data_IF_556999428178
#
_entry.id   IF_556999428178
#
_cell.length_a   1.000
_cell.length_b   1.000
_cell.length_c   1.000
_cell.angle_alpha   90.00
_cell.angle_beta   90.00
_cell.angle_gamma   90.00
#
_symmetry.space_group_name_H-M   'P 1'
#
loop_
_entity.id
_entity.type
_entity.pdbx_description
1 polymer ?
#
# COMPACT_ATOMS: atom_id res chain seq x y z
N UNK A 1 -37.86 47.56 -38.25
CA UNK A 1 -36.80 47.49 -37.36
C UNK A 1 -36.64 46.97 -36.63
N UNK A 2 -38.06 46.49 -35.81
CA UNK A 2 -37.68 45.65 -34.16
C UNK A 2 -37.40 44.23 -34.45
N UNK A 3 -37.58 43.44 -35.75
CA UNK A 3 -36.85 41.95 -35.90
C UNK A 3 -35.57 42.30 -35.99
N UNK A 4 -35.26 43.51 -36.57
CA UNK A 4 -33.48 43.57 -36.83
C UNK A 4 -32.80 43.51 -35.21
N UNK A 5 -33.53 44.22 -34.55
CA UNK A 5 -33.07 44.27 -33.07
C UNK A 5 -33.01 43.25 -31.96
N UNK A 6 -34.41 42.59 -32.07
CA UNK A 6 -34.45 41.45 -31.80
C UNK A 6 -33.45 40.03 -31.88
N UNK A 7 -32.79 39.97 -33.04
CA UNK A 7 -32.00 39.44 -34.10
C UNK A 7 -30.54 39.60 -33.38
N UNK A 8 -29.58 40.71 -33.33
CA UNK A 8 -28.93 41.15 -32.87
C UNK A 8 -28.79 41.30 -31.32
N UNK A 9 -29.80 41.01 -30.12
CA UNK A 9 -29.76 40.59 -29.16
C UNK A 9 -29.95 39.18 -28.81
N UNK A 10 -30.21 38.51 -29.76
CA UNK A 10 -30.52 37.03 -29.47
C UNK A 10 -29.01 36.59 -29.78
N UNK A 11 -28.41 36.91 -31.11
CA UNK A 11 -27.20 37.12 -31.28
C UNK A 11 -26.24 37.15 -29.86
N UNK A 12 -25.94 37.96 -29.51
CA UNK A 12 -25.53 38.67 -28.44
C UNK A 12 -25.70 37.52 -27.36
N UNK A 13 -26.93 37.41 -26.73
CA UNK A 13 -26.88 36.70 -25.86
C UNK A 13 -26.16 35.01 -26.10
N UNK A 14 -26.49 34.35 -27.40
CA UNK A 14 -26.08 33.32 -27.35
C UNK A 14 -24.54 33.15 -27.32
N UNK A 15 -23.67 34.36 -27.65
CA UNK A 15 -22.22 34.13 -28.16
C UNK A 15 -21.89 34.30 -26.52
N UNK A 16 -22.72 35.41 -25.52
CA UNK A 16 -21.99 35.73 -24.38
C UNK A 16 -21.88 33.94 -23.17
N UNK A 17 -23.16 33.51 -23.76
CA UNK A 17 -23.23 32.12 -23.15
C UNK A 17 -22.72 31.11 -23.28
N UNK A 18 -22.89 30.91 -25.02
CA UNK A 18 -21.32 30.15 -24.81
C UNK A 18 -19.57 30.62 -24.81
N UNK A 19 -19.25 31.40 -24.60
CA UNK A 19 -18.22 31.85 -24.16
C UNK A 19 -17.94 31.55 -22.31
N UNK A 20 -19.03 32.13 -21.62
CA UNK A 20 -18.77 31.79 -20.47
C UNK A 20 -18.87 30.32 -20.36
N UNK A 21 -19.89 29.83 -20.94
CA UNK A 21 -19.91 27.88 -20.93
C UNK A 21 -18.62 27.58 -21.15
N UNK A 22 -17.68 27.86 -22.32
CA UNK A 22 -16.48 27.58 -22.65
C UNK A 22 -15.40 28.20 -21.45
N UNK A 23 -15.26 29.06 -21.04
CA UNK A 23 -14.71 29.68 -19.94
C UNK A 23 -14.41 28.62 -18.67
N UNK A 24 -15.33 28.22 -18.04
CA UNK A 24 -15.98 27.67 -16.80
C UNK A 24 -15.92 26.50 -17.36
N UNK A 25 -15.92 25.75 -18.16
CA UNK A 25 -15.64 23.98 -18.67
C UNK A 25 -13.81 24.01 -18.21
N UNK A 26 -13.09 25.07 -19.18
CA UNK A 26 -12.42 24.94 -19.07
C UNK A 26 -11.49 25.09 -17.94
N UNK A 27 -11.46 26.45 -17.47
CA UNK A 27 -11.39 26.37 -15.55
C UNK A 27 -11.30 25.29 -14.82
N UNK A 28 -12.68 24.07 -14.92
CA UNK A 28 -13.17 23.32 -13.96
C UNK A 28 -11.72 22.03 -14.36
N UNK A 29 -12.30 21.60 -15.96
CA UNK A 29 -11.17 20.81 -16.59
C UNK A 29 -9.67 20.80 -15.82
N UNK A 30 -9.08 22.32 -16.03
CA UNK A 30 -7.66 22.60 -15.20
C UNK A 30 -7.45 22.41 -13.82
N UNK A 31 -8.46 22.64 -13.44
CA UNK A 31 -8.56 22.44 -11.91
C UNK A 31 -8.39 20.91 -11.73
N UNK A 32 -9.85 20.18 -12.08
CA UNK A 32 -9.34 18.67 -12.19
C UNK A 32 -8.44 17.55 -12.64
N UNK A 33 -7.75 18.33 -13.73
CA UNK A 33 -6.08 17.77 -14.35
C UNK A 33 -5.33 18.18 -12.87
N UNK A 34 -5.31 19.50 -12.33
CA UNK A 34 -4.44 19.47 -11.39
C UNK A 34 -4.71 19.00 -10.12
N UNK A 35 -6.13 18.89 -9.74
CA UNK A 35 -6.03 17.62 -8.89
C UNK A 35 -5.69 15.90 -8.77
N UNK A 36 -5.67 15.70 -10.02
CA UNK A 36 -5.36 14.66 -10.18
C UNK A 36 -3.91 14.46 -10.65
N UNK A 37 -3.33 15.31 -10.92
CA UNK A 37 -1.92 15.52 -10.70
C UNK A 37 -1.31 15.11 -9.18
N UNK A 38 -2.65 15.73 -8.41
CA UNK A 38 -1.78 15.74 -6.98
C UNK A 38 -1.90 14.32 -6.35
N UNK A 39 -3.30 13.81 -6.88
CA UNK A 39 -3.62 12.37 -6.49
C UNK A 39 -2.67 11.49 -6.66
N UNK A 40 -2.07 11.42 -7.92
CA UNK A 40 -1.09 10.69 -8.65
C UNK A 40 0.24 10.59 -7.91
N UNK A 41 0.72 11.91 -7.38
CA UNK A 41 1.73 11.94 -6.46
C UNK A 41 1.87 11.24 -5.25
N UNK A 42 0.71 11.57 -4.81
CA UNK A 42 0.19 11.24 -3.46
C UNK A 42 0.26 9.38 -3.54
N UNK A 43 -0.57 8.76 -4.69
CA UNK A 43 -0.79 7.27 -4.89
C UNK A 43 1.03 7.05 -5.32
N UNK A 44 1.70 7.19 -5.47
CA UNK A 44 3.22 7.15 -6.43
C UNK A 44 4.08 7.22 -4.60
N UNK A 45 3.84 8.12 -3.81
CA UNK A 45 4.31 8.15 -2.64
C UNK A 45 4.11 6.75 -1.56
N UNK A 46 2.53 6.26 -1.51
CA UNK A 46 1.98 5.42 -1.07
C UNK A 46 2.44 4.16 -1.30
N UNK A 47 2.86 3.97 -2.80
CA UNK A 47 2.86 2.45 -3.35
C UNK A 47 4.45 2.62 -2.94
N UNK A 48 5.65 3.51 -2.93
CA UNK A 48 6.54 3.51 -2.73
C UNK A 48 7.12 3.22 -0.99
N UNK A 49 5.99 3.59 -0.47
CA UNK A 49 5.75 2.94 1.32
C UNK A 49 5.14 1.70 1.49
N UNK A 50 4.13 1.11 0.16
CA UNK A 50 3.81 -0.44 0.17
C UNK A 50 5.20 -0.97 -0.19
N UNK A 51 5.29 -0.98 -1.22
CA UNK A 51 7.00 -1.70 -1.29
C UNK A 51 7.86 -1.75 -0.54
N UNK A 52 8.31 -0.51 0.42
CA UNK A 52 9.26 -0.54 1.44
C UNK A 52 8.47 -1.53 2.71
N UNK A 53 7.55 -1.31 3.08
CA UNK A 53 6.64 -2.23 3.85
C UNK A 53 6.85 -4.07 3.77
N UNK A 54 6.78 -4.39 2.49
CA UNK A 54 6.73 -5.29 1.63
C UNK A 54 7.94 -6.06 2.03
N UNK A 55 9.00 -5.53 1.53
CA UNK A 55 10.55 -5.46 1.85
C UNK A 55 10.93 -6.02 2.88
N UNK A 56 10.43 -4.79 4.08
CA UNK A 56 10.74 -4.90 5.77
C UNK A 56 10.17 -6.29 6.24
N UNK A 57 8.83 -6.63 5.84
CA UNK A 57 8.10 -8.02 6.18
C UNK A 57 9.33 -9.48 5.03
N UNK A 58 9.09 -9.27 4.08
CA UNK A 58 10.15 -10.35 3.69
C UNK A 58 11.18 -10.45 4.05
N UNK A 59 12.19 -9.26 4.71
CA UNK A 59 13.46 -9.40 4.96
C UNK A 59 13.39 -10.03 6.56
N UNK A 60 12.19 -9.82 7.66
CA UNK A 60 11.69 -10.39 8.19
C UNK A 60 11.86 -12.11 8.52
N UNK A 61 11.13 -12.09 7.29
CA UNK A 61 10.41 -13.62 7.30
C UNK A 61 12.20 -14.30 6.95
N UNK A 62 12.92 -14.12 6.21
CA UNK A 62 14.15 -14.41 5.28
C UNK A 62 15.34 -14.59 6.55
N UNK A 63 15.26 -13.62 7.35
CA UNK A 63 16.15 -13.52 8.56
C UNK A 63 15.76 -14.69 10.05
N UNK A 64 14.44 -14.78 9.93
CA UNK A 64 13.35 -15.76 10.68
C UNK A 64 14.16 -17.22 10.52
N UNK A 65 13.68 -17.40 8.44
CA UNK A 65 14.09 -18.98 8.30
C UNK A 65 15.97 -19.41 7.77
N UNK A 66 16.31 -18.24 7.63
CA UNK A 66 17.70 -18.34 7.69
C UNK A 66 18.41 -18.33 8.57
N UNK A 67 18.00 -17.84 9.43
CA UNK A 67 18.72 -18.24 10.82
C UNK A 67 18.71 -19.62 11.26
N UNK A 68 20.09 -20.38 10.69
CA UNK A 68 20.16 -21.80 10.79
C UNK A 68 20.35 -22.29 12.50
N UNK A 69 19.59 -22.92 12.99
CA UNK A 69 19.49 -23.68 14.05
C UNK A 69 19.96 -25.21 14.62
N UNK A 70 21.45 -24.92 15.35
CA UNK A 70 21.81 -26.47 15.51
C UNK A 70 21.36 -27.60 15.48
N UNK A 71 19.97 -27.67 15.73
CA UNK A 71 19.22 -28.92 15.47
C UNK A 71 18.82 -29.13 14.25
N UNK A 72 18.63 -28.07 13.18
CA UNK A 72 18.42 -28.23 11.48
C UNK A 72 18.78 -29.55 10.96
N UNK A 73 20.48 -30.12 11.30
CA UNK A 73 21.04 -30.91 10.82
C UNK A 73 20.24 -32.21 11.36
N UNK A 74 19.38 -32.41 12.65
CA UNK A 74 19.00 -33.30 12.98
C UNK A 74 18.51 -34.42 12.32
N UNK A 75 18.54 -35.25 11.22
CA UNK A 75 17.56 -36.41 10.94
C UNK A 75 17.02 -37.01 11.94
N UNK A 76 16.81 -37.41 12.90
CA UNK A 76 16.25 -38.38 13.95
C UNK A 76 15.49 -37.86 14.83
N UNK A 77 14.61 -38.68 15.15
CA UNK A 77 13.74 -38.16 16.76
C UNK A 77 14.93 -38.66 17.42
N UNK A 78 15.20 -39.92 17.84
CA UNK A 78 16.24 -40.11 18.66
C UNK A 78 17.14 -38.87 19.16
N UNK A 79 17.87 -37.92 18.12
CA UNK A 79 18.56 -36.76 18.47
C UNK A 79 17.98 -35.66 18.58
N UNK A 80 17.05 -35.53 18.25
CA UNK A 80 16.41 -34.27 18.64
C UNK A 80 16.27 -34.59 19.49
N UNK A 81 15.44 -35.60 20.49
CA UNK A 81 15.44 -35.93 21.66
C UNK A 81 16.31 -35.85 22.83
N UNK A 82 17.08 -36.13 22.14
CA UNK A 82 18.65 -36.48 23.20
C UNK A 82 19.30 -34.60 23.63
N UNK A 83 18.93 -33.78 22.20
CA UNK A 83 19.11 -32.48 22.16
C UNK A 83 18.15 -31.70 23.34
N UNK A 84 17.17 -31.89 23.21
CA UNK A 84 16.61 -31.16 23.97
C UNK A 84 16.32 -31.51 25.60
N UNK A 85 16.77 -32.62 25.92
CA UNK A 85 17.11 -33.10 27.13
C UNK A 85 17.93 -32.17 27.76
N UNK A 86 18.68 -31.11 27.51
CA UNK A 86 19.36 -30.02 27.65
C UNK A 86 18.66 -29.09 27.69
N UNK A 87 18.18 -28.09 28.89
CA UNK A 87 17.19 -27.08 29.51
C UNK A 87 17.34 -26.37 28.69
N UNK A 88 18.59 -25.73 28.31
CA UNK A 88 19.15 -24.40 27.38
C UNK A 88 18.52 -24.73 26.31
N UNK A 89 18.72 -26.00 24.95
CA UNK A 89 18.89 -25.68 24.27
C UNK A 89 16.76 -26.40 24.00
N UNK A 90 16.22 -27.11 25.15
CA UNK A 90 14.72 -26.87 25.27
C UNK A 90 14.69 -25.16 25.13
N UNK A 91 14.67 -24.43 25.99
CA UNK A 91 13.94 -22.87 26.33
C UNK A 91 14.27 -22.20 24.89
N UNK A 92 15.36 -22.88 24.18
CA UNK A 92 15.76 -21.99 23.07
C UNK A 92 14.94 -22.33 21.91
N UNK A 93 14.71 -23.55 21.64
CA UNK A 93 13.63 -23.91 20.71
C UNK A 93 12.04 -23.56 21.08
N UNK A 94 11.88 -23.34 22.24
CA UNK A 94 10.38 -22.99 22.78
C UNK A 94 10.25 -21.24 22.51
N UNK A 95 11.17 -20.56 22.82
CA UNK A 95 11.53 -19.31 22.75
C UNK A 95 11.54 -18.95 21.29
N UNK A 96 11.90 -19.62 20.41
CA UNK A 96 12.19 -19.35 18.68
C UNK A 96 10.27 -19.56 18.23
N UNK A 97 10.00 -20.79 18.73
CA UNK A 97 8.73 -21.01 18.01
C UNK A 97 7.79 -20.02 18.90
N UNK A 98 7.63 -19.77 20.16
CA UNK A 98 6.75 -18.85 20.68
C UNK A 98 6.78 -17.14 20.67
N UNK A 99 8.63 -17.33 20.75
CA UNK A 99 8.44 -15.25 20.88
C UNK A 99 8.62 -15.21 18.62
N UNK A 100 9.60 -15.75 18.59
CA UNK A 100 10.43 -15.43 17.19
C UNK A 100 9.23 -15.47 16.19
N UNK A 101 8.43 -16.69 16.18
CA UNK A 101 7.49 -16.67 15.12
C UNK A 101 6.29 -16.06 15.93
N UNK A 102 5.76 -15.67 16.84
CA UNK A 102 4.87 -14.77 16.48
C UNK A 102 4.99 -13.37 16.67
N UNK A 103 6.58 -12.93 16.47
CA UNK A 103 6.92 -11.22 16.04
C UNK A 103 6.89 -11.57 14.33
N UNK A 104 7.14 -12.56 13.60
CA UNK A 104 6.88 -12.39 12.01
C UNK A 104 5.70 -12.49 12.03
N UNK A 105 5.01 -13.35 12.59
CA UNK A 105 3.43 -13.81 12.43
C UNK A 105 2.81 -12.01 12.38
N UNK A 106 2.46 -11.49 13.49
CA UNK A 106 2.69 -10.50 13.75
C UNK A 106 2.96 -9.09 12.61
N UNK A 107 3.83 -9.03 12.28
CA UNK A 107 4.56 -8.07 10.75
C UNK A 107 3.60 -8.65 9.84
N UNK A 108 3.74 -9.80 9.80
CA UNK A 108 2.79 -10.17 8.28
C UNK A 108 1.28 -9.95 8.46
N UNK A 109 0.72 -9.98 9.60
CA UNK A 109 -0.79 -9.66 10.07
C UNK A 109 -0.94 -8.00 9.46
N UNK A 110 0.24 -7.44 10.05
CA UNK A 110 -0.17 -5.39 10.57
C UNK A 110 0.10 -5.70 8.34
N UNK A 111 1.14 -6.08 7.44
CA UNK A 111 0.89 -6.08 6.41
C UNK A 111 -0.39 -6.10 5.69
N UNK A 112 -1.33 -7.43 6.25
CA UNK A 112 -2.57 -7.84 5.47
C UNK A 112 -3.58 -6.80 5.88
N UNK A 113 -3.35 -6.43 6.87
CA UNK A 113 -4.27 -5.07 7.72
C UNK A 113 -4.43 -3.82 6.79
N UNK A 114 -3.17 -3.42 5.94
CA UNK A 114 -2.56 -2.21 4.80
C UNK A 114 -3.33 -2.81 3.46
N UNK A 115 -3.39 -3.92 3.01
CA UNK A 115 -3.73 -4.81 2.18
C UNK A 115 -5.53 -4.29 1.74
N UNK A 116 -6.00 -4.41 2.87
CA UNK A 116 -7.27 -4.25 3.01
C UNK A 116 -8.03 -2.91 2.89
N UNK A 117 -6.73 -2.23 3.27
CA UNK A 117 -7.10 -0.53 3.16
C UNK A 117 -7.04 0.05 1.82
N UNK A 118 -6.45 -0.80 0.56
CA UNK A 118 -5.89 -0.37 -0.55
C UNK A 118 -7.23 -1.23 -1.51
N UNK A 119 -7.57 -1.88 -0.63
CA UNK A 119 -9.12 -2.51 -1.98
C UNK A 119 -10.57 -2.23 -1.42
#
# INVERSE_FOLDING_TARGET
MTHFWSSVVLLCCLVTHSIGQKNKDFYTTVSTLSDLIHVEKQVKVDLLRYVERLRFVQGSILNFVQDRQPYDDLTSLSALSDYLKHPVHAFQLIKRMNAGLKTVEAQIKRMRKFDSVCV
#
